data_IF_782591940499
#
_entry.id   IF_782591940499
#
_cell.length_a   1.000
_cell.length_b   1.000
_cell.length_c   1.000
_cell.angle_alpha   90.00
_cell.angle_beta   90.00
_cell.angle_gamma   90.00
#
_symmetry.space_group_name_H-M   'P 1'
#
loop_
_entity.id
_entity.type
_entity.pdbx_description
1 polymer ?
#
# COMPACT_ATOMS: atom_id res chain seq x y z
N UNK A 1 -10.56 3.81 13.65
CA UNK A 1 -9.59 3.12 14.31
C UNK A 1 -9.25 3.80 15.94
N UNK A 2 -8.72 5.61 15.53
CA UNK A 2 -7.99 5.97 16.65
C UNK A 2 -8.86 6.18 17.93
N UNK A 3 -10.32 6.52 17.76
CA UNK A 3 -11.18 6.62 18.65
C UNK A 3 -11.85 4.99 19.26
N UNK A 4 -11.39 4.02 18.11
CA UNK A 4 -11.84 2.36 19.00
C UNK A 4 -10.35 2.01 19.73
N UNK A 5 -9.54 2.33 19.50
CA UNK A 5 -8.01 2.19 20.27
C UNK A 5 -8.38 3.03 21.34
N UNK A 6 -8.89 3.83 21.73
CA UNK A 6 -9.34 5.03 23.30
C UNK A 6 -10.55 3.69 23.86
N UNK A 7 -10.72 3.19 22.99
CA UNK A 7 -12.19 2.59 24.02
C UNK A 7 -11.56 1.62 24.50
N UNK A 8 -10.54 0.74 23.87
CA UNK A 8 -9.86 -0.57 24.97
C UNK A 8 -10.16 -1.47 23.76
N UNK A 9 -10.28 -1.34 22.67
CA UNK A 9 -11.26 -2.03 21.48
C UNK A 9 -9.48 -2.73 20.86
N UNK A 10 -9.33 -4.12 20.81
CA UNK A 10 -8.22 -4.76 20.14
C UNK A 10 -9.03 -4.84 18.20
N UNK A 11 -8.30 -4.22 17.50
CA UNK A 11 -8.43 -3.91 15.96
C UNK A 11 -7.02 -4.89 14.91
N UNK A 12 -7.85 -5.81 14.32
CA UNK A 12 -6.82 -6.23 13.21
C UNK A 12 -7.33 -5.41 11.98
N UNK A 13 -6.56 -4.91 11.50
CA UNK A 13 -7.22 -4.33 10.06
C UNK A 13 -6.39 -4.26 8.67
N UNK A 14 -6.54 -5.13 7.55
CA UNK A 14 -5.88 -5.01 6.13
C UNK A 14 -6.81 -3.92 5.25
N UNK A 15 -5.62 -3.24 5.14
CA UNK A 15 -6.05 -2.05 4.50
C UNK A 15 -5.25 -1.78 3.60
N UNK A 16 -5.14 -1.00 2.27
CA UNK A 16 -4.32 -0.54 0.78
C UNK A 16 -4.15 1.08 1.37
N UNK A 17 -4.28 1.60 2.34
CA UNK A 17 -4.77 2.80 2.75
C UNK A 17 -3.19 3.50 3.35
N UNK A 18 -2.70 4.43 3.17
CA UNK A 18 -1.26 4.89 3.45
C UNK A 18 -1.83 5.60 4.75
N UNK A 19 -2.96 6.30 5.00
CA UNK A 19 -3.30 7.27 5.96
C UNK A 19 -3.76 5.93 7.38
N UNK A 20 -4.52 5.40 6.61
CA UNK A 20 -5.24 3.87 8.13
C UNK A 20 -4.10 3.53 8.33
N UNK A 21 -2.93 3.14 7.54
CA UNK A 21 -1.40 2.49 7.99
C UNK A 21 -0.90 3.35 8.60
N UNK A 22 -1.12 4.62 8.79
CA UNK A 22 -0.28 5.41 9.53
C UNK A 22 -0.72 5.85 11.40
N UNK A 23 -1.63 5.01 11.73
CA UNK A 23 -2.29 4.82 13.02
C UNK A 23 -1.26 4.49 13.89
N UNK A 24 -1.05 5.80 15.13
CA UNK A 24 -0.13 5.84 16.00
C UNK A 24 -0.03 4.41 16.69
N UNK A 25 0.68 4.37 17.04
CA UNK A 25 1.53 2.86 17.80
C UNK A 25 0.72 1.25 17.12
N UNK A 26 0.79 1.71 16.09
CA UNK A 26 -0.05 0.16 14.77
C UNK A 26 1.66 -0.74 14.99
N UNK A 27 1.61 -1.81 15.06
CA UNK A 27 1.92 -2.93 14.56
C UNK A 27 1.75 -3.19 12.76
N UNK A 28 2.87 -2.91 12.18
CA UNK A 28 2.34 -2.90 10.52
C UNK A 28 3.02 -4.30 9.99
N UNK A 29 2.15 -5.16 9.67
CA UNK A 29 2.60 -6.35 9.14
C UNK A 29 1.89 -6.15 7.11
N UNK A 30 3.49 -5.85 6.27
CA UNK A 30 3.14 -5.82 4.91
C UNK A 30 3.18 -7.66 4.54
N UNK A 31 2.03 -7.49 3.25
CA UNK A 31 2.02 -8.73 2.62
C UNK A 31 2.04 -8.62 1.34
N UNK A 32 3.47 -8.93 0.53
CA UNK A 32 3.51 -9.07 -0.71
C UNK A 32 3.87 -10.27 -0.65
N UNK A 33 4.84 -10.43 -2.40
CA UNK A 33 5.65 -11.61 -3.04
C UNK A 33 6.60 -12.20 -2.36
N UNK A 34 7.05 -11.41 -0.82
CA UNK A 34 8.48 -11.91 -0.18
C UNK A 34 7.21 -12.45 1.17
N UNK A 35 6.11 -12.98 1.42
CA UNK A 35 5.33 -13.31 2.20
C UNK A 35 4.61 -12.45 3.04
N UNK A 36 4.55 -12.08 3.99
CA UNK A 36 4.56 -11.61 5.29
C UNK A 36 5.82 -11.16 6.10
N UNK A 37 5.77 -9.93 6.48
CA UNK A 37 6.90 -9.21 6.79
C UNK A 37 6.37 -8.22 8.15
N UNK A 38 6.91 -8.08 9.55
CA UNK A 38 6.81 -6.73 9.85
C UNK A 38 7.40 -5.71 9.39
N UNK A 39 6.97 -4.30 9.28
CA UNK A 39 8.05 -3.40 9.10
C UNK A 39 7.63 -1.83 9.42
N UNK A 40 8.36 -1.08 9.01
CA UNK A 40 7.85 0.12 9.22
C UNK A 40 6.62 1.36 8.38
N UNK A 41 6.06 1.98 8.97
CA UNK A 41 5.34 3.07 7.71
C UNK A 41 5.91 3.66 6.58
N UNK A 42 7.26 3.98 7.05
CA UNK A 42 8.13 4.61 5.85
C UNK A 42 8.36 4.03 4.83
N UNK A 43 8.78 2.44 5.24
CA UNK A 43 9.09 1.54 4.36
C UNK A 43 8.11 0.35 3.33
N UNK A 44 6.87 0.91 3.90
CA UNK A 44 6.07 -0.09 3.18
C UNK A 44 6.18 0.65 1.39
N UNK A 45 5.73 -0.49 0.86
CA UNK A 45 6.03 -0.77 -0.85
C UNK A 45 5.11 0.60 -1.05
N UNK A 46 3.63 0.70 -0.52
CA UNK A 46 2.27 1.42 -0.66
C UNK A 46 3.04 2.79 -0.28
N UNK A 47 3.61 3.16 0.60
CA UNK A 47 3.94 4.42 1.27
C UNK A 47 5.05 5.05 0.13
N UNK A 48 5.60 4.29 -0.39
CA UNK A 48 6.87 5.10 -1.25
C UNK A 48 6.03 5.16 -2.66
N UNK A 49 5.17 4.16 -2.90
CA UNK A 49 4.45 4.17 -4.36
C UNK A 49 3.73 5.56 -4.17
N UNK A 50 2.95 5.45 -3.14
CA UNK A 50 2.38 7.45 -2.78
C UNK A 50 3.35 8.60 -2.95
N UNK A 51 4.30 8.39 -2.41
CA UNK A 51 5.39 9.83 -2.23
C UNK A 51 5.52 9.66 -3.55
N UNK A 52 5.73 8.98 -4.61
CA UNK A 52 6.60 8.87 -6.11
C UNK A 52 5.01 9.60 -6.76
N UNK A 53 3.82 8.91 -6.33
CA UNK A 53 2.47 9.92 -7.13
C UNK A 53 2.42 11.00 -6.56
N UNK A 54 2.10 11.83 -5.66
CA UNK A 54 2.48 13.03 -5.20
C UNK A 54 3.96 13.94 -5.57
N UNK A 55 4.52 12.87 -5.68
CA UNK A 55 5.83 14.52 -6.55
C UNK A 55 5.70 14.36 -7.94
N UNK A 56 5.35 13.71 -8.88
CA UNK A 56 5.56 13.35 -10.02
C UNK A 56 4.35 12.66 -10.84
N UNK A 57 2.74 12.91 -10.64
CA UNK A 57 1.79 12.19 -10.92
C UNK A 57 1.13 11.87 -12.29
N UNK A 58 1.92 12.98 -13.21
CA UNK A 58 2.04 12.81 -14.94
C UNK A 58 3.05 11.79 -15.17
N UNK A 59 4.29 11.43 -14.74
CA UNK A 59 5.43 10.62 -14.98
C UNK A 59 4.74 9.14 -14.24
N UNK A 60 4.52 9.34 -13.05
CA UNK A 60 3.78 8.09 -12.57
C UNK A 60 2.46 7.34 -13.09
N UNK A 61 1.30 7.97 -13.43
CA UNK A 61 0.50 7.64 -14.57
C UNK A 61 1.03 6.96 -15.63
N UNK A 62 1.80 7.89 -16.38
CA UNK A 62 2.72 6.95 -17.51
C UNK A 62 3.42 6.23 -17.67
N UNK A 63 3.92 5.19 -16.36
CA UNK A 63 4.21 3.95 -16.36
C UNK A 63 3.34 2.73 -16.06
N UNK A 64 1.68 3.27 -15.78
CA UNK A 64 1.27 2.42 -15.18
C UNK A 64 0.37 2.35 -16.35
N UNK A 65 -0.20 3.22 -17.17
CA UNK A 65 -0.90 3.18 -18.45
C UNK A 65 0.03 2.05 -19.03
N UNK A 66 1.30 2.62 -19.48
CA UNK A 66 2.19 1.81 -20.51
C UNK A 66 2.50 0.58 -19.94
N UNK A 67 2.18 -0.01 -18.84
CA UNK A 67 2.69 -0.94 -19.04
C UNK A 67 1.14 -2.21 -18.59
N UNK A 68 0.37 -1.82 -19.22
CA UNK A 68 -1.02 -2.61 -19.40
C UNK A 68 -1.81 -3.21 -20.84
N UNK A 69 -0.76 -3.08 -21.63
CA UNK A 69 -1.25 -3.75 -23.25
C UNK A 69 -0.21 -5.01 -23.45
N UNK A 70 -0.75 -5.65 -22.91
CA UNK A 70 -0.20 -7.72 -23.66
C UNK A 70 -1.11 -8.24 -22.60
N UNK A 71 -2.80 -8.11 -22.95
CA UNK A 71 -3.49 -9.48 -23.09
C UNK A 71 -3.91 -9.05 -24.85
N UNK A 72 -2.33 -9.39 -25.66
CA UNK A 72 -2.31 -10.23 -26.93
C UNK A 72 -2.58 -11.73 -27.26
N UNK A 73 -3.68 -12.37 -27.99
CA UNK A 73 -4.11 -13.89 -27.75
C UNK A 73 -2.76 -14.37 -28.28
N UNK A 74 -2.34 -15.68 -27.70
CA UNK A 74 -1.72 -16.50 -28.67
C UNK A 74 -2.53 -17.83 -28.64
N UNK A 75 -3.24 -17.47 -30.06
CA UNK A 75 -3.90 -18.23 -30.54
C UNK A 75 -2.81 -19.24 -30.98
N UNK A 76 -2.59 -20.76 -30.62
CA UNK A 76 -1.83 -22.12 -31.56
C UNK A 76 -2.96 -22.88 -31.18
#
# INVERSE_FOLDING_TARGET
MYELGRSGAQVICATHSPILAATPDADIIEIGEHGFRRTRWEKLELVDHWRRYLDNPSAYLRHLVDGGGDDGGDDG
#
